data_IF_318034220865
#
_entry.id   IF_318034220865
#
_cell.length_a   1.000
_cell.length_b   1.000
_cell.length_c   1.000
_cell.angle_alpha   90.00
_cell.angle_beta   90.00
_cell.angle_gamma   90.00
#
_symmetry.space_group_name_H-M   'P 1'
#
loop_
_entity.id
_entity.type
_entity.pdbx_description
1 polymer ?
#
# COMPACT_ATOMS: atom_id res chain seq x y z
N UNK A 1 9.62 -1.96 3.64
CA UNK A 1 8.68 -0.86 2.89
C UNK A 1 8.96 -1.11 1.90
N UNK A 2 8.13 -0.74 0.89
CA UNK A 2 7.91 -0.53 -0.54
C UNK A 2 6.80 0.53 -0.87
N UNK A 3 6.95 1.02 -2.36
CA UNK A 3 6.28 1.62 -3.15
C UNK A 3 5.94 1.37 -4.11
N UNK A 4 4.84 0.94 -4.67
CA UNK A 4 4.06 0.52 -5.88
C UNK A 4 3.28 1.13 -6.85
N UNK A 5 3.16 1.49 -8.31
CA UNK A 5 2.16 1.93 -8.95
C UNK A 5 1.78 1.16 -9.25
N UNK A 6 0.40 1.65 -9.87
CA UNK A 6 -0.85 1.34 -10.27
C UNK A 6 -1.00 0.21 -11.70
N UNK A 7 0.80 0.07 -12.21
CA UNK A 7 1.08 -0.88 -13.48
C UNK A 7 2.14 -1.51 -12.62
N UNK A 8 1.95 -2.23 -11.35
CA UNK A 8 2.19 -3.78 -10.62
C UNK A 8 3.61 -3.07 -10.57
N UNK A 9 4.49 -2.12 -10.87
CA UNK A 9 6.27 -1.42 -10.93
C UNK A 9 6.52 -0.86 -9.15
N UNK A 10 7.66 -1.65 -8.57
CA UNK A 10 8.42 -1.46 -7.54
C UNK A 10 8.68 -0.04 -7.43
N UNK A 11 8.14 1.08 -7.14
CA UNK A 11 8.86 2.41 -7.52
C UNK A 11 10.08 2.62 -6.28
N UNK A 12 10.10 2.26 -5.24
CA UNK A 12 11.14 2.46 -4.42
C UNK A 12 10.83 1.03 -3.37
N UNK A 13 11.82 0.58 -2.72
CA UNK A 13 11.94 -0.79 -1.87
C UNK A 13 12.65 -0.26 -1.07
N UNK A 14 12.64 -0.68 0.19
CA UNK A 14 13.71 -0.50 1.54
C UNK A 14 13.36 -1.77 2.49
N UNK A 15 14.76 -2.21 2.07
CA UNK A 15 15.11 -3.27 2.91
C UNK A 15 15.89 -3.28 4.17
N UNK A 16 16.32 -4.27 4.86
CA UNK A 16 17.23 -4.22 6.20
C UNK A 16 16.95 -3.73 7.47
N UNK A 17 15.38 -3.26 7.68
CA UNK A 17 14.31 -3.39 9.14
C UNK A 17 14.16 -4.73 9.68
N UNK A 18 14.47 -4.52 10.87
CA UNK A 18 13.80 -5.24 11.60
C UNK A 18 12.30 -5.41 11.60
N UNK A 19 11.61 -6.26 11.89
CA UNK A 19 10.44 -6.94 12.03
C UNK A 19 8.90 -6.06 13.40
N UNK A 20 9.90 -5.51 13.82
CA UNK A 20 10.02 -4.42 15.24
C UNK A 20 9.76 -3.46 15.02
N UNK A 21 10.04 -2.83 13.86
CA UNK A 21 10.67 -1.59 13.49
C UNK A 21 8.68 -0.82 13.03
N UNK A 22 8.79 0.08 13.56
CA UNK A 22 7.18 1.01 13.20
C UNK A 22 7.60 1.36 11.85
N UNK A 23 6.08 1.21 11.42
CA UNK A 23 5.71 1.11 9.43
C UNK A 23 6.40 3.16 9.18
N UNK A 24 5.75 3.69 10.34
CA UNK A 24 6.52 5.04 10.59
C UNK A 24 7.64 5.57 10.67
N UNK A 25 8.73 4.96 11.43
CA UNK A 25 10.40 5.03 11.92
C UNK A 25 10.39 4.59 10.61
N UNK A 26 10.25 3.61 9.71
CA UNK A 26 11.26 2.98 8.51
C UNK A 26 10.77 4.10 7.27
N UNK A 27 9.37 4.74 7.57
CA UNK A 27 8.69 5.91 6.43
C UNK A 27 9.42 7.00 6.56
N UNK A 28 9.81 7.57 7.99
CA UNK A 28 10.57 9.06 8.24
C UNK A 28 11.66 8.74 7.80
N UNK A 29 12.91 7.42 8.18
CA UNK A 29 14.36 7.08 7.63
C UNK A 29 14.12 7.03 6.01
N UNK A 30 13.09 6.72 5.12
CA UNK A 30 13.05 6.69 4.02
C UNK A 30 13.02 8.14 3.42
N UNK A 31 12.21 8.82 3.85
CA UNK A 31 11.99 10.13 3.59
C UNK A 31 13.26 11.00 3.78
N UNK A 32 13.85 11.17 5.25
CA UNK A 32 14.95 12.04 5.37
C UNK A 32 16.07 11.49 4.92
N UNK A 33 16.61 10.01 4.99
CA UNK A 33 17.96 9.38 4.72
C UNK A 33 17.69 8.62 3.08
N UNK A 34 17.07 7.49 3.07
CA UNK A 34 16.78 6.59 2.01
C UNK A 34 16.23 6.98 0.30
N UNK A 35 15.99 8.38 0.45
CA UNK A 35 16.15 9.24 -0.91
C UNK A 35 14.55 8.62 -1.59
N UNK A 36 13.99 8.13 -0.34
CA UNK A 36 12.43 8.53 -0.95
C UNK A 36 11.75 9.51 -1.12
N UNK A 37 11.35 10.00 -2.36
CA UNK A 37 10.65 11.38 -2.24
C UNK A 37 9.35 11.29 -2.64
N UNK A 38 8.47 11.87 -2.45
CA UNK A 38 6.77 12.05 -2.99
C UNK A 38 7.01 12.97 -3.86
N UNK A 39 6.73 12.90 -5.49
CA UNK A 39 6.32 13.83 -6.38
C UNK A 39 5.34 14.88 -6.24
N UNK A 40 6.03 16.45 -6.27
CA UNK A 40 5.45 17.71 -6.53
C UNK A 40 3.52 17.20 -6.81
N UNK A 41 2.57 17.63 -6.05
CA UNK A 41 0.85 17.09 -6.75
C UNK A 41 0.77 16.39 -6.79
N UNK A 42 1.44 14.85 -6.05
CA UNK A 42 1.36 13.56 -5.53
C UNK A 42 1.12 13.24 -4.60
N UNK A 43 0.65 12.02 -4.07
CA UNK A 43 0.44 11.33 -2.97
C UNK A 43 0.50 9.68 -3.04
N UNK A 44 1.16 9.52 -1.97
CA UNK A 44 0.36 8.00 -1.64
C UNK A 44 -0.53 7.08 -0.91
N UNK A 45 -1.07 6.18 -1.55
CA UNK A 45 -2.07 5.77 -0.30
C UNK A 45 -1.43 4.96 0.40
N UNK A 46 -1.63 5.04 2.04
CA UNK A 46 -0.64 4.32 3.31
C UNK A 46 -2.26 3.71 3.66
N UNK A 47 -1.45 2.38 5.10
CA UNK A 47 -2.37 1.90 5.54
C UNK A 47 -2.45 2.96 6.82
N UNK A 48 -3.69 2.11 7.64
CA UNK A 48 -4.03 2.86 8.97
C UNK A 48 -2.54 2.88 9.98
N UNK A 49 -1.74 2.13 9.74
CA UNK A 49 -0.43 2.42 10.71
C UNK A 49 0.07 3.84 10.32
N UNK A 50 -0.28 4.61 9.58
CA UNK A 50 0.47 5.35 8.90
C UNK A 50 -0.27 6.70 9.17
N UNK A 51 0.51 8.14 9.78
CA UNK A 51 0.01 9.34 9.82
C UNK A 51 -0.85 9.81 8.88
N UNK A 52 -1.97 10.38 8.74
CA UNK A 52 -2.58 11.01 7.51
C UNK A 52 -1.59 12.51 7.20
N UNK A 53 -0.92 12.85 5.98
CA UNK A 53 -0.45 13.84 5.63
C UNK A 53 -0.96 14.14 4.32
N UNK A 54 -0.75 15.08 3.71
CA UNK A 54 -1.03 15.49 2.14
C UNK A 54 0.08 14.88 1.51
N UNK A 55 1.01 13.84 1.87
CA UNK A 55 1.91 13.23 0.98
C UNK A 55 1.82 11.42 1.12
N UNK A 56 0.46 11.62 2.20
CA UNK A 56 0.50 9.83 2.67
C UNK A 56 -1.03 10.01 2.94
N UNK A 57 -1.48 9.47 2.16
CA UNK A 57 -3.24 9.37 2.18
C UNK A 57 -3.68 7.85 3.44
N UNK A 58 -3.87 7.87 4.30
CA UNK A 58 -4.16 7.03 4.93
C UNK A 58 -5.75 6.88 5.03
N UNK A 59 -6.58 5.84 5.38
CA UNK A 59 -7.80 5.42 5.93
C UNK A 59 -8.27 6.14 7.20
N UNK A 60 -9.96 6.08 7.13
CA UNK A 60 -10.11 6.70 8.16
C UNK A 60 -10.34 5.50 9.50
N UNK A 61 -9.91 6.23 10.46
CA UNK A 61 -9.96 4.97 11.55
C UNK A 61 -11.15 5.64 11.94
N UNK A 62 -11.57 3.97 12.43
CA UNK A 62 -13.40 3.50 12.76
C UNK A 62 -14.30 3.15 12.10
N UNK A 63 -13.72 2.88 11.01
CA UNK A 63 -14.80 2.68 9.92
C UNK A 63 -13.95 1.49 9.27
N UNK A 64 -15.09 0.75 8.39
CA UNK A 64 -14.69 -0.67 7.84
C UNK A 64 -13.55 0.19 6.67
N UNK A 65 -12.73 -1.04 6.37
CA UNK A 65 -11.50 -0.83 5.72
C UNK A 65 -11.55 -2.29 4.62
N UNK A 66 -11.44 -3.65 5.08
CA UNK A 66 -11.10 -4.61 4.69
C UNK A 66 -12.42 -5.05 3.60
N UNK A 67 -11.51 -5.13 2.44
CA UNK A 67 -12.91 -5.47 1.55
C UNK A 67 -13.68 -6.22 1.55
N UNK A 68 -13.36 -7.34 2.32
CA UNK A 68 -13.94 -8.11 2.24
C UNK A 68 -15.22 -8.11 3.07
N UNK A 69 -15.01 -6.97 4.30
CA UNK A 69 -16.19 -6.18 4.89
C UNK A 69 -17.46 -5.52 4.11
N UNK A 70 -17.25 -5.11 2.78
CA UNK A 70 -17.87 -4.76 1.97
C UNK A 70 -18.52 -5.60 0.41
N UNK A 71 -17.79 -7.08 0.35
CA UNK A 71 -18.56 -8.05 -0.62
C UNK A 71 -19.42 -8.99 0.02
N UNK A 72 -19.20 -9.35 2.10
CA UNK A 72 -20.34 -10.10 2.83
C UNK A 72 -21.41 -10.41 2.19
N UNK A 73 -22.50 -9.69 1.89
CA UNK A 73 -23.18 -9.52 1.44
C UNK A 73 -23.79 -8.72 0.77
N UNK A 74 -25.50 -7.77 0.38
CA UNK A 74 -25.66 -6.90 -0.98
C UNK A 74 -26.12 -6.14 0.52
N UNK A 75 -26.37 -6.55 1.70
CA UNK A 75 -26.63 -5.12 2.89
C UNK A 75 -25.20 -4.38 2.76
N UNK A 76 -24.14 -5.17 3.16
CA UNK A 76 -22.75 -4.96 3.45
C UNK A 76 -22.24 -4.25 1.74
N UNK A 77 -22.56 -4.19 0.98
CA UNK A 77 -21.92 -3.37 -0.18
C UNK A 77 -22.70 -2.10 -0.19
N UNK A 78 -23.58 -1.21 0.63
CA UNK A 78 -23.95 -0.54 0.52
C UNK A 78 -23.46 0.57 1.48
N UNK A 79 -23.20 1.32 1.16
CA UNK A 79 -21.91 2.41 1.86
C UNK A 79 -22.46 3.32 2.88
N UNK A 80 -22.30 3.21 4.28
CA UNK A 80 -22.91 3.79 5.66
C UNK A 80 -22.94 5.49 5.68
N UNK A 81 -21.80 5.93 5.38
CA UNK A 81 -21.60 7.33 5.01
C UNK A 81 -20.01 7.28 4.15
N UNK A 82 -19.99 8.80 4.14
CA UNK A 82 -18.81 9.27 3.02
C UNK A 82 -17.42 8.14 3.06
N UNK A 83 -17.22 8.43 4.72
CA UNK A 83 -15.68 8.13 5.16
C UNK A 83 -15.69 6.66 4.63
N UNK A 84 -16.95 5.74 5.11
CA UNK A 84 -16.71 3.72 4.22
C UNK A 84 -16.93 3.84 3.02
N UNK A 85 -17.31 4.94 2.03
CA UNK A 85 -17.31 4.62 0.84
C UNK A 85 -15.73 5.11 0.28
N UNK A 86 -14.84 6.19 0.68
CA UNK A 86 -13.81 6.73 0.72
C UNK A 86 -12.65 5.03 1.60
N UNK A 87 -12.80 4.59 2.23
CA UNK A 87 -12.00 3.26 2.41
C UNK A 87 -12.40 2.34 2.01
N UNK A 88 -13.61 1.85 1.35
CA UNK A 88 -13.59 1.21 0.81
C UNK A 88 -12.81 1.26 -1.08
N UNK A 89 -12.95 2.41 -1.44
CA UNK A 89 -12.31 2.73 -2.75
C UNK A 89 -10.72 2.98 -2.63
N UNK A 90 -9.91 3.03 -1.26
CA UNK A 90 -8.62 2.89 -0.81
C UNK A 90 -8.48 2.11 -0.50
N UNK A 91 -9.17 0.96 -0.16
CA UNK A 91 -9.00 -0.53 0.29
C UNK A 91 -8.71 -1.08 -1.32
N UNK A 92 -9.65 -0.50 -2.28
CA UNK A 92 -9.42 -1.36 -3.60
C UNK A 92 -8.60 -1.05 -4.40
N UNK A 93 -7.83 0.19 -4.05
CA UNK A 93 -6.95 0.68 -5.00
C UNK A 93 -5.41 0.36 -4.45
N UNK A 94 -5.16 -0.07 -2.78
CA UNK A 94 -4.18 -0.50 -2.22
C UNK A 94 -4.25 -1.89 -2.33
N UNK A 95 -5.15 -2.85 -3.03
CA UNK A 95 -4.85 -4.08 -3.42
C UNK A 95 -3.61 -4.22 -4.58
N UNK A 96 -3.66 -3.37 -5.36
CA UNK A 96 -2.30 -3.26 -6.10
C UNK A 96 -1.32 -4.07 -5.43
N UNK A 97 -0.91 -3.55 -3.93
CA UNK A 97 0.32 -3.93 -3.32
C UNK A 97 0.41 -5.28 -2.90
N UNK A 98 -0.75 -5.83 -2.73
CA UNK A 98 -0.91 -7.18 -2.56
C UNK A 98 -0.74 -8.34 -3.63
N UNK A 99 -1.31 -7.52 -4.92
CA UNK A 99 -1.26 -8.40 -6.21
C UNK A 99 0.35 -8.58 -6.53
N UNK A 100 0.68 -6.80 -6.18
CA UNK A 100 2.36 -6.77 -6.65
C UNK A 100 3.25 -7.51 -6.10
N UNK A 101 3.43 -8.07 -4.93
CA UNK A 101 4.25 -8.74 -3.66
C UNK A 101 3.57 -10.11 -4.28
N UNK A 102 2.54 -10.35 -4.14
CA UNK A 102 1.74 -12.27 -5.14
C UNK A 102 2.56 -12.56 -5.68
N UNK A 103 2.53 -11.24 -7.23
CA UNK A 103 3.22 -12.07 -8.50
C UNK A 103 4.83 -12.22 -7.92
N UNK A 104 5.74 -10.92 -7.15
CA UNK A 104 7.09 -11.33 -7.12
C UNK A 104 7.12 -12.64 -6.43
N UNK A 105 6.72 -12.62 -5.07
CA UNK A 105 6.37 -14.06 -4.92
C UNK A 105 6.58 -15.47 -5.72
N UNK A 106 5.20 -15.66 -6.28
CA UNK A 106 4.61 -16.04 -7.37
C UNK A 106 6.28 -16.80 -8.22
N UNK A 107 6.42 -15.13 -8.65
CA UNK A 107 8.28 -15.60 -10.19
C UNK A 107 9.36 -15.82 -9.55
N UNK A 108 9.82 -15.65 -7.81
CA UNK A 108 10.73 -15.79 -7.52
C UNK A 108 10.51 -16.65 -6.29
N UNK A 109 10.45 -17.89 -6.44
CA UNK A 109 10.13 -18.25 -5.04
C UNK A 109 11.37 -18.90 -4.02
N UNK A 110 12.16 -18.41 -4.08
CA UNK A 110 13.17 -17.77 -3.39
C UNK A 110 12.70 -17.16 -1.92
N UNK A 111 11.68 -15.92 -2.37
CA UNK A 111 11.15 -15.33 -1.30
C UNK A 111 10.25 -15.86 -0.40
N UNK A 112 9.69 -17.56 -0.71
CA UNK A 112 9.28 -18.31 0.13
C UNK A 112 9.32 -19.10 0.94
N UNK A 113 11.03 -19.21 0.99
CA UNK A 113 11.65 -20.33 1.64
C UNK A 113 12.94 -19.71 2.69
N UNK A 114 13.21 -20.08 4.26
CA UNK A 114 14.24 -19.57 4.50
C UNK A 114 14.89 -19.81 3.70
N UNK A 115 15.99 -18.80 3.69
CA UNK A 115 17.29 -19.24 2.80
C UNK A 115 18.58 -19.33 3.90
N UNK A 116 19.73 -20.17 3.59
CA UNK A 116 20.54 -20.10 4.38
C UNK A 116 21.60 -18.97 4.18
N UNK A 117 21.30 -17.87 3.87
CA UNK A 117 22.05 -16.62 3.85
C UNK A 117 21.90 -15.54 4.76
N UNK A 118 23.11 -14.68 4.98
CA UNK A 118 23.16 -13.69 5.98
C UNK A 118 22.50 -13.17 5.70
N UNK A 119 21.43 -12.11 6.89
CA UNK A 119 20.77 -11.04 6.54
C UNK A 119 21.22 -10.33 5.37
N UNK A 120 22.05 -9.40 5.65
CA UNK A 120 22.63 -8.42 4.44
C UNK A 120 22.30 -9.24 2.95
N UNK A 121 22.48 -10.60 2.78
CA UNK A 121 22.60 -10.99 1.31
C UNK A 121 21.08 -11.53 0.99
N UNK A 122 20.14 -11.69 2.25
CA UNK A 122 18.95 -11.58 2.09
C UNK A 122 18.09 -10.24 1.62
N UNK A 123 18.31 -9.47 2.17
CA UNK A 123 18.01 -7.74 1.79
C UNK A 123 18.35 -7.93 0.21
N UNK A 124 19.74 -8.06 -0.21
CA UNK A 124 19.89 -8.07 -1.19
C UNK A 124 19.05 -8.87 -2.45
N UNK A 125 18.98 -9.82 -2.21
CA UNK A 125 18.36 -11.06 -2.88
C UNK A 125 16.48 -10.24 -2.90
N UNK A 126 16.25 -9.81 -2.02
CA UNK A 126 15.05 -8.88 -2.29
C UNK A 126 15.04 -7.61 -3.03
N UNK A 127 15.77 -6.81 -3.09
CA UNK A 127 15.99 -6.07 -3.82
C UNK A 127 16.07 -6.13 -5.37
N UNK A 128 16.93 -7.20 -5.34
CA UNK A 128 17.34 -7.68 -6.65
C UNK A 128 16.44 -8.34 -7.34
N UNK A 129 15.19 -9.25 -6.88
CA UNK A 129 13.93 -9.49 -7.10
C UNK A 129 13.07 -8.45 -7.65
N UNK A 130 12.85 -7.61 -7.11
CA UNK A 130 11.93 -6.14 -7.27
C UNK A 130 12.75 -5.37 -8.59
N UNK A 131 14.05 -5.44 -8.39
CA UNK A 131 14.74 -5.07 -9.69
C UNK A 131 14.12 -5.59 -11.28
N UNK A 132 14.48 -6.50 -10.87
CA UNK A 132 14.41 -8.38 -12.10
C UNK A 132 12.75 -7.74 -12.52
N UNK A 133 12.01 -7.67 -11.16
CA UNK A 133 10.68 -8.01 -11.67
C UNK A 133 10.24 -6.73 -12.87
N UNK A 134 10.55 -5.76 -12.26
CA UNK A 134 11.03 -4.07 -12.90
C UNK A 134 11.21 -3.90 -14.22
N UNK A 135 11.93 -4.92 -14.37
CA UNK A 135 12.33 -5.16 -15.72
C UNK A 135 11.99 -5.82 -16.70
N UNK A 136 11.46 -6.77 -15.82
CA UNK A 136 10.43 -8.27 -16.76
C UNK A 136 8.92 -7.40 -17.07
N UNK A 137 8.80 -6.33 -16.46
CA UNK A 137 7.27 -5.70 -16.34
C UNK A 137 7.52 -4.77 -17.57
N UNK A 138 8.32 -4.06 -17.84
CA UNK A 138 8.54 -2.46 -19.05
C UNK A 138 9.46 -4.11 -20.01
N UNK A 139 9.93 -5.02 -20.47
CA UNK A 139 9.87 -5.56 -21.42
C UNK A 139 9.13 -6.50 -22.09
N UNK A 140 8.69 -7.56 -21.25
CA UNK A 140 7.68 -8.39 -21.88
C UNK A 140 6.36 -8.59 -21.31
N UNK A 141 5.90 -7.99 -22.69
CA UNK A 141 4.35 -7.63 -22.85
C UNK A 141 3.61 -8.86 -22.45
N UNK A 142 4.00 -10.31 -22.85
CA UNK A 142 3.26 -11.61 -22.63
C UNK A 142 3.58 -12.21 -21.77
N UNK A 143 3.70 -11.81 -20.32
CA UNK A 143 4.37 -12.51 -19.22
C UNK A 143 3.01 -13.22 -18.63
N UNK A 144 2.95 -14.60 -18.66
CA UNK A 144 2.09 -14.91 -18.17
C UNK A 144 1.65 -15.16 -16.54
N UNK A 145 2.45 -14.56 -15.69
CA UNK A 145 2.31 -14.61 -14.33
C UNK A 145 1.58 -13.34 -13.88
N UNK A 146 1.25 -12.55 -14.89
CA UNK A 146 0.22 -11.28 -14.42
C UNK A 146 -0.87 -11.47 -15.00
N UNK A 147 -1.53 -11.68 -14.02
CA UNK A 147 -3.09 -12.10 -14.31
C UNK A 147 -3.59 -10.86 -15.40
N UNK A 148 -4.45 -11.32 -15.99
CA UNK A 148 -5.49 -10.58 -16.87
C UNK A 148 -6.22 -9.69 -16.31
N UNK A 149 -6.76 -8.57 -16.40
CA UNK A 149 -7.14 -7.25 -15.81
C UNK A 149 -8.53 -7.91 -15.12
N UNK A 150 -8.82 -9.24 -14.90
CA UNK A 150 -10.30 -9.53 -14.50
C UNK A 150 -10.25 -9.28 -12.73
N UNK A 151 -11.33 -9.55 -11.79
CA UNK A 151 -11.88 -9.55 -10.70
C UNK A 151 -10.95 -10.54 -9.75
N UNK A 152 -10.25 -10.39 -8.77
CA UNK A 152 -9.75 -11.33 -7.86
C UNK A 152 -10.33 -11.67 -6.86
N UNK A 153 -10.07 -13.21 -6.11
CA UNK A 153 -10.54 -13.61 -4.94
C UNK A 153 -9.47 -12.85 -3.79
N UNK A 154 -9.91 -12.35 -3.23
CA UNK A 154 -9.32 -11.57 -1.99
C UNK A 154 -9.23 -12.79 -0.58
N UNK A 155 -7.79 -12.74 0.04
CA UNK A 155 -7.75 -13.41 1.29
C UNK A 155 -6.79 -11.98 2.37
N UNK A 156 -7.57 -11.92 3.39
CA UNK A 156 -7.68 -10.62 4.10
C UNK A 156 -6.43 -11.53 5.31
N UNK A 157 -5.28 -10.65 5.24
CA UNK A 157 -4.77 -10.89 6.42
C UNK A 157 -4.78 -9.83 7.57
N UNK A 158 -5.04 -9.90 8.85
CA UNK A 158 -5.44 -9.13 9.80
C UNK A 158 -5.08 -8.16 10.72
N UNK A 159 -4.25 -7.41 10.22
CA UNK A 159 -3.17 -6.79 11.24
C UNK A 159 -3.85 -5.75 12.12
N UNK A 160 -4.23 -5.09 13.30
CA UNK A 160 -4.42 -4.12 13.96
C UNK A 160 -3.00 -3.45 15.07
N UNK A 161 -2.93 -2.36 14.91
CA UNK A 161 -2.03 -1.93 15.28
C UNK A 161 -1.92 -0.33 15.41
N UNK A 162 -2.81 0.26 17.16
CA UNK A 162 -2.91 1.10 17.89
C UNK A 162 -1.46 1.91 18.36
N UNK A 163 -1.05 2.94 17.90
CA UNK A 163 -0.12 3.94 18.68
C UNK A 163 -0.08 5.35 17.81
N UNK A 164 -0.53 6.27 18.73
CA UNK A 164 -0.50 7.62 18.59
C UNK A 164 0.88 8.00 18.97
N UNK A 165 1.22 9.15 18.16
CA UNK A 165 2.15 10.12 18.89
C UNK A 165 2.77 11.08 17.36
N UNK A 166 2.07 12.20 17.66
CA UNK A 166 2.60 13.84 17.54
C UNK A 166 4.06 13.84 16.61
N UNK A 167 3.99 14.53 15.14
CA UNK A 167 5.01 14.78 14.83
C UNK A 167 3.94 15.85 13.54
N UNK A 168 4.34 17.22 13.22
CA UNK A 168 3.67 17.93 12.06
C UNK A 168 2.16 18.06 12.42
N UNK A 169 1.83 19.06 13.29
CA UNK A 169 0.06 19.68 13.10
C UNK A 169 -0.22 20.34 11.86
N UNK A 170 0.45 20.94 11.09
CA UNK A 170 0.40 21.40 9.71
C UNK A 170 0.09 20.85 8.70
N UNK A 171 1.23 19.64 8.23
CA UNK A 171 0.91 18.66 7.73
C UNK A 171 -0.52 17.31 7.83
N UNK A 172 -0.39 17.50 8.91
CA UNK A 172 -1.55 16.46 9.48
C UNK A 172 -3.21 17.37 8.92
N UNK A 173 -3.02 18.70 9.28
CA UNK A 173 -4.30 19.42 8.60
C UNK A 173 -4.24 19.80 7.30
N UNK A 174 -3.88 19.84 6.62
CA UNK A 174 -3.62 19.96 5.23
C UNK A 174 -3.56 18.46 4.55
N UNK A 175 -3.51 17.07 4.88
CA UNK A 175 -3.65 16.09 4.89
C UNK A 175 -5.01 15.77 4.82
N UNK A 176 -5.66 15.83 6.31
CA UNK A 176 -6.99 15.83 6.42
C UNK A 176 -8.16 16.48 5.40
N UNK A 177 -7.71 17.76 5.52
CA UNK A 177 -8.59 18.86 4.06
C UNK A 177 -8.29 18.06 2.93
N UNK A 178 -7.37 17.32 2.84
CA UNK A 178 -7.41 16.95 1.03
C UNK A 178 -8.05 15.82 0.84
N UNK A 179 -7.90 14.98 2.33
CA UNK A 179 -8.69 13.52 2.41
C UNK A 179 -10.13 13.89 2.27
N UNK A 180 -10.63 14.95 3.30
CA UNK A 180 -11.85 15.55 3.43
C UNK A 180 -12.54 15.42 2.11
N UNK A 181 -11.69 16.00 1.28
CA UNK A 181 -12.50 16.77 -0.02
C UNK A 181 -12.19 15.55 -0.97
N UNK A 182 -11.52 14.68 -1.05
CA UNK A 182 -11.56 13.29 -1.89
C UNK A 182 -12.75 12.59 -2.00
N UNK A 183 -13.22 12.69 -0.15
CA UNK A 183 -14.23 11.92 0.31
C UNK A 183 -15.45 12.68 -0.01
N UNK A 184 -15.68 14.23 -0.07
CA UNK A 184 -17.00 14.56 -0.71
C UNK A 184 -16.87 14.43 -2.40
N UNK A 185 -16.07 14.52 -2.82
CA UNK A 185 -15.86 14.48 -3.95
C UNK A 185 -16.74 12.93 -4.78
N UNK A 186 -16.19 12.12 -4.08
CA UNK A 186 -16.39 10.62 -4.03
C UNK A 186 -18.11 9.97 -3.74
N UNK A 187 -18.37 10.87 -2.74
CA UNK A 187 -19.81 10.30 -2.24
C UNK A 187 -20.78 11.60 -3.23
N UNK A 188 -20.53 12.36 -4.11
CA UNK A 188 -21.63 13.30 -4.57
C UNK A 188 -21.33 12.94 -6.05
N UNK A 189 -20.31 11.85 -6.60
CA UNK A 189 -20.22 11.45 -7.74
C UNK A 189 -20.45 10.02 -7.70
N UNK A 190 -21.20 9.32 -6.83
CA UNK A 190 -21.70 8.07 -6.16
C UNK A 190 -23.08 8.07 -7.35
N UNK A 191 -22.70 7.65 -8.81
CA UNK A 191 -24.16 7.07 -9.32
C UNK A 191 -24.53 5.62 -9.12
#
# INVERSE_FOLDING_TARGET
MAAVSFDLNFLFVCTGWEGSATDMRVLRWACETGGFVVPEGKYYLVDSGYANTEKFLAPYRGERYHISQFDASTRARVHRNPRDLYNHRHAQLRNVVERTFGILKKRFKILNVATPFSYKVQCLIAMACCIIHNFIRRHQANDNIFPDEGPDEQNAENEGGVDDLVGVIEDSQNGEDLRANITNQLWNTRI
#
